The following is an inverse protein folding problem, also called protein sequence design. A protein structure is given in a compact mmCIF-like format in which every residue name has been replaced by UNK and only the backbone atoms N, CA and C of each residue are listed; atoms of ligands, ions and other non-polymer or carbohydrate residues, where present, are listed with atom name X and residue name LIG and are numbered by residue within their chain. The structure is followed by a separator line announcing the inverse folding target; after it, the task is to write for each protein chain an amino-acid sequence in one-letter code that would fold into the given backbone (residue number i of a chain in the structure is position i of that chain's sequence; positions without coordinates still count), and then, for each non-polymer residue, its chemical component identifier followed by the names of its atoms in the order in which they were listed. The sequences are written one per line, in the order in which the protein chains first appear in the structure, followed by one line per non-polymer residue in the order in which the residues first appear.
data_IF_414401675341
#
_entry.id   IF_414401675341
#
_cell.length_a   1.000
_cell.length_b   1.000
_cell.length_c   1.000
_cell.angle_alpha   90.00
_cell.angle_beta   90.00
_cell.angle_gamma   90.00
#
_symmetry.space_group_name_H-M   'P 1'
#
loop_
_entity.id
_entity.type
_entity.pdbx_description
1 polymer ?
#
# COMPACT_ATOMS: atom_id res chain seq x y z
N UNK A 1 -17.47 2.55 -18.40
CA UNK A 1 -17.67 3.61 -17.60
C UNK A 1 -18.40 4.59 -18.57
N UNK A 2 -19.43 5.24 -17.87
CA UNK A 2 -20.07 6.26 -18.41
C UNK A 2 -19.99 7.77 -17.74
N UNK A 3 -19.28 9.23 -17.71
CA UNK A 3 -19.60 10.01 -17.47
C UNK A 3 -21.00 10.97 -17.34
N UNK A 4 -21.40 11.25 -16.23
CA UNK A 4 -22.46 11.85 -15.89
C UNK A 4 -22.79 13.35 -16.89
N UNK A 5 -23.44 13.57 -17.66
CA UNK A 5 -23.86 14.81 -18.26
C UNK A 5 -23.13 16.12 -17.73
N UNK A 6 -22.04 16.92 -18.69
CA UNK A 6 -21.13 17.91 -17.84
C UNK A 6 -19.81 17.45 -16.73
N UNK A 7 -19.93 16.25 -16.37
CA UNK A 7 -19.09 15.60 -15.47
C UNK A 7 -17.72 15.61 -16.51
N UNK A 8 -16.52 15.86 -15.81
CA UNK A 8 -15.36 15.97 -16.28
C UNK A 8 -14.37 15.45 -15.50
N UNK A 9 -13.05 14.73 -15.53
CA UNK A 9 -12.30 14.20 -15.01
C UNK A 9 -10.95 15.11 -14.70
N UNK A 10 -10.63 15.56 -13.17
CA UNK A 10 -9.86 16.02 -12.98
C UNK A 10 -8.52 16.05 -12.90
N UNK A 11 -8.63 14.47 -12.04
CA UNK A 11 -6.92 13.50 -11.36
C UNK A 11 -7.74 12.22 -12.01
N UNK A 12 -6.52 11.37 -12.42
CA UNK A 12 -6.70 9.81 -12.37
C UNK A 12 -5.75 9.76 -11.70
N UNK A 13 -5.58 8.87 -10.54
CA UNK A 13 -4.39 8.60 -9.69
C UNK A 13 -4.01 6.63 -9.72
N UNK A 14 -2.86 6.22 -9.55
CA UNK A 14 -2.89 4.78 -9.59
C UNK A 14 -1.95 4.58 -8.78
N UNK A 15 -2.02 3.29 -7.40
CA UNK A 15 -1.25 3.33 -6.56
C UNK A 15 0.15 3.22 -6.72
N UNK A 16 1.12 2.65 -7.93
CA UNK A 16 2.39 2.72 -7.87
C UNK A 16 2.77 3.51 -8.79
N UNK A 17 2.13 4.82 -9.59
CA UNK A 17 2.40 5.21 -10.69
C UNK A 17 2.17 6.82 -10.31
N UNK A 18 1.29 7.01 -9.09
CA UNK A 18 1.17 8.23 -9.03
C UNK A 18 -0.05 8.82 -9.75
N UNK A 19 -0.25 10.36 -10.19
CA UNK A 19 -0.77 10.64 -11.44
C UNK A 19 -0.76 10.30 -12.63
N UNK A 20 -1.65 9.83 -13.39
CA UNK A 20 -1.77 9.52 -14.68
C UNK A 20 -2.53 10.74 -15.49
N UNK A 21 -2.29 10.35 -17.13
CA UNK A 21 -3.28 11.93 -18.04
C UNK A 21 -4.73 11.03 -18.02
N UNK A 22 -5.02 9.53 -18.27
CA UNK A 22 -5.80 9.40 -18.12
C UNK A 22 -6.30 8.06 -17.47
N UNK A 23 -7.37 7.01 -17.32
CA UNK A 23 -7.83 6.14 -16.75
C UNK A 23 -7.29 5.20 -17.29
N UNK A 24 -6.60 3.77 -16.76
CA UNK A 24 -6.04 2.62 -17.12
C UNK A 24 -6.81 1.71 -17.05
N UNK A 25 -7.00 0.82 -18.16
CA UNK A 25 -7.86 -0.36 -18.25
C UNK A 25 -8.02 -1.46 -17.51
N UNK A 26 -7.06 -1.41 -16.30
CA UNK A 26 -6.92 -2.72 -15.51
C UNK A 26 -5.95 -2.02 -14.65
N UNK A 27 -6.32 -2.43 -13.14
CA UNK A 27 -5.64 -2.32 -11.80
C UNK A 27 -6.65 -1.49 -10.86
N UNK A 28 -5.45 -1.10 -10.01
CA UNK A 28 -6.46 -0.15 -8.63
C UNK A 28 -6.10 1.40 -9.60
N UNK A 29 -7.51 2.18 -9.28
CA UNK A 29 -7.32 3.95 -9.45
C UNK A 29 -8.40 4.41 -9.11
N UNK A 30 -7.91 5.96 -8.77
CA UNK A 30 -8.65 6.84 -8.20
C UNK A 30 -8.93 7.70 -9.32
N UNK A 31 -10.28 8.14 -9.35
CA UNK A 31 -10.44 9.48 -10.67
C UNK A 31 -11.38 10.43 -9.55
N UNK A 32 -11.05 12.19 -9.41
CA UNK A 32 -11.72 12.53 -8.86
C UNK A 32 -11.95 13.30 -10.37
N UNK A 33 -13.63 13.50 -10.18
CA UNK A 33 -14.13 14.60 -11.40
C UNK A 33 -14.45 15.79 -10.55
N UNK A 34 -15.16 16.39 -11.35
CA UNK A 34 -16.31 17.44 -11.05
C UNK A 34 -16.98 17.53 -9.86
N UNK A 35 -17.74 16.38 -9.90
CA UNK A 35 -18.75 15.94 -9.23
C UNK A 35 -18.87 14.94 -7.92
N UNK A 36 -17.70 13.97 -8.18
CA UNK A 36 -17.24 12.76 -7.46
C UNK A 36 -16.02 12.02 -7.12
N UNK A 37 -16.00 11.44 -6.25
CA UNK A 37 -14.81 10.94 -5.86
C UNK A 37 -15.02 9.22 -6.68
N UNK A 38 -14.20 8.06 -7.28
CA UNK A 38 -14.59 7.16 -8.36
C UNK A 38 -13.59 6.23 -7.56
N UNK A 39 -13.10 5.81 -6.70
CA UNK A 39 -12.01 4.45 -6.53
C UNK A 39 -12.48 3.20 -7.18
N UNK A 40 -11.65 2.74 -8.20
CA UNK A 40 -11.89 1.04 -8.76
C UNK A 40 -10.31 0.62 -8.05
N UNK A 41 -10.90 -0.97 -7.85
CA UNK A 41 -10.10 -1.89 -7.41
C UNK A 41 -10.32 -3.25 -7.81
N UNK A 42 -9.32 -4.44 -7.63
CA UNK A 42 -9.71 -5.60 -7.51
C UNK A 42 -9.28 -5.99 -6.37
N UNK A 43 -10.42 -6.15 -4.73
CA UNK A 43 -10.07 -6.89 -3.60
C UNK A 43 -10.89 -8.49 -3.31
N UNK A 44 -9.74 -9.21 -3.36
CA UNK A 44 -9.96 -10.64 -3.39
C UNK A 44 -10.52 -11.26 -4.17
N UNK A 45 -10.17 -10.53 -5.76
CA UNK A 45 -10.76 -11.15 -6.47
C UNK A 45 -11.84 -10.38 -7.58
N UNK A 46 -12.74 -9.89 -6.75
CA UNK A 46 -14.32 -9.15 -6.87
C UNK A 46 -13.69 -7.90 -7.41
N UNK A 47 -14.38 -7.01 -8.31
CA UNK A 47 -13.84 -5.78 -8.60
C UNK A 47 -15.18 -4.59 -7.77
N UNK A 48 -14.18 -3.83 -7.08
CA UNK A 48 -14.52 -2.84 -6.16
C UNK A 48 -14.83 -1.51 -6.71
N UNK A 49 -15.98 -0.93 -6.56
CA UNK A 49 -16.63 0.44 -6.97
C UNK A 49 -16.86 0.83 -6.09
N UNK A 50 -16.13 2.30 -5.85
CA UNK A 50 -16.58 3.39 -4.32
C UNK A 50 -16.83 3.92 -5.26
N UNK A 51 -18.49 5.00 -4.94
CA UNK A 51 -18.42 6.37 -5.79
C UNK A 51 -18.63 6.97 -4.40
N UNK A 52 -18.35 8.09 -4.56
CA UNK A 52 -18.77 9.19 -3.90
C UNK A 52 -19.07 10.45 -3.68
N UNK A 53 -19.84 11.29 -3.94
CA UNK A 53 -20.27 12.21 -4.11
C UNK A 53 -19.09 13.25 -3.24
N UNK A 54 -18.50 14.46 -4.14
CA UNK A 54 -18.24 15.66 -3.57
C UNK A 54 -18.33 16.32 -2.71
N UNK A 55 -19.90 16.29 -2.58
CA UNK A 55 -20.70 17.03 -1.18
C UNK A 55 -20.58 16.38 0.02
N UNK A 56 -20.80 15.05 -0.48
CA UNK A 56 -21.09 14.15 1.09
C UNK A 56 -19.31 13.94 1.43
N UNK A 57 -18.07 14.66 1.01
CA UNK A 57 -16.76 14.12 1.14
C UNK A 57 -16.39 15.45 2.88
N UNK A 58 -16.51 14.78 4.25
CA UNK A 58 -16.34 15.73 5.01
C UNK A 58 -15.30 15.50 5.43
N UNK A 59 -14.40 14.71 5.48
CA UNK A 59 -13.06 14.91 6.08
C UNK A 59 -12.20 13.95 5.13
N UNK A 60 -10.78 14.43 4.43
CA UNK A 60 -9.56 13.38 3.93
C UNK A 60 -8.20 13.81 4.64
N UNK A 61 -7.69 12.11 4.88
CA UNK A 61 -6.74 12.15 6.05
C UNK A 61 -5.67 11.21 4.92
N UNK A 62 -4.67 12.02 4.82
CA UNK A 62 -3.44 11.02 4.05
C UNK A 62 -2.58 10.66 5.20
N UNK A 63 -2.41 9.35 5.30
CA UNK A 63 -1.23 8.66 5.85
C UNK A 63 -0.47 7.90 5.28
N UNK A 64 0.92 8.77 5.27
CA UNK A 64 1.94 8.48 4.55
C UNK A 64 2.78 7.46 5.74
N UNK A 65 3.33 6.14 5.04
CA UNK A 65 3.87 6.05 5.82
C UNK A 65 5.28 5.95 5.22
N UNK A 66 6.25 6.31 6.24
CA UNK A 66 7.74 6.57 5.92
C UNK A 66 8.22 5.20 5.84
N UNK A 67 8.02 4.73 4.37
CA UNK A 67 9.23 3.72 4.10
C UNK A 67 11.06 4.44 3.57
N UNK A 68 11.47 5.19 5.02
CA UNK A 68 12.76 6.02 4.44
C UNK A 68 13.81 4.90 4.37
N UNK A 69 14.92 5.49 4.12
CA UNK A 69 16.23 4.41 3.87
C UNK A 69 16.64 3.63 5.39
N UNK A 70 16.11 3.86 6.61
CA UNK A 70 16.19 3.25 7.79
C UNK A 70 15.14 2.08 7.42
N UNK A 71 14.51 1.58 6.87
CA UNK A 71 13.76 0.11 6.65
C UNK A 71 14.21 -0.49 5.79
N UNK A 72 15.62 0.30 4.70
CA UNK A 72 16.30 -1.15 4.42
C UNK A 72 17.27 -1.24 5.03
N UNK A 73 18.15 -0.36 5.78
CA UNK A 73 18.82 -0.89 6.63
C UNK A 73 18.16 -1.65 8.22
N UNK A 74 17.19 -1.25 8.12
CA UNK A 74 16.68 -2.68 8.95
C UNK A 74 16.75 -4.02 8.55
N UNK A 75 16.26 -3.92 7.04
CA UNK A 75 16.69 -5.42 6.37
C UNK A 75 17.72 -5.80 6.02
N UNK A 76 18.41 -5.12 6.09
CA UNK A 76 20.34 -5.16 6.49
C UNK A 76 20.36 -5.72 7.40
N UNK A 77 20.02 -5.36 8.62
CA UNK A 77 20.13 -6.15 10.01
C UNK A 77 19.34 -7.13 9.95
N UNK A 78 18.38 -7.43 9.66
CA UNK A 78 17.64 -8.45 10.07
C UNK A 78 18.85 -9.55 9.12
N UNK A 79 18.96 -9.73 7.99
CA UNK A 79 19.80 -10.56 7.37
C UNK A 79 20.96 -10.94 8.25
N UNK A 80 21.88 -9.60 8.85
CA UNK A 80 23.07 -9.58 9.74
C UNK A 80 22.67 -10.67 10.83
N UNK A 81 21.85 -10.24 11.66
CA UNK A 81 20.83 -11.18 12.71
C UNK A 81 20.93 -12.71 12.05
N UNK A 82 19.97 -12.91 11.11
CA UNK A 82 19.82 -14.12 11.10
C UNK A 82 21.00 -14.97 10.44
N UNK A 83 21.72 -14.08 10.10
CA UNK A 83 23.20 -15.29 9.58
C UNK A 83 24.08 -15.26 11.13
N UNK A 84 23.80 -14.46 11.81
CA UNK A 84 24.57 -14.41 13.11
C UNK A 84 23.69 -15.54 14.37
N UNK A 85 22.17 -15.60 14.42
CA UNK A 85 21.66 -16.52 14.73
C UNK A 85 21.52 -17.95 14.17
N UNK A 86 22.03 -18.05 12.95
CA UNK A 86 22.14 -19.22 11.92
C UNK A 86 23.73 -19.91 12.54
N UNK A 87 25.06 -18.92 12.25
CA UNK A 87 26.32 -19.41 13.22
C UNK A 87 26.01 -20.19 15.12
N UNK A 88 24.98 -19.07 15.35
CA UNK A 88 25.36 -19.47 17.28
C UNK A 88 24.52 -20.64 16.97
N UNK A 89 23.27 -20.94 16.66
CA UNK A 89 22.43 -22.46 16.78
C UNK A 89 23.44 -23.39 16.38
N UNK A 90 23.74 -23.34 15.26
CA UNK A 90 24.46 -24.23 14.57
C UNK A 90 26.03 -24.48 15.39
N UNK A 91 26.45 -23.93 15.79
CA UNK A 91 27.72 -24.15 16.88
C UNK A 91 27.91 -24.97 18.13
N UNK A 92 25.99 -24.22 18.57
CA UNK A 92 25.99 -25.11 19.54
C UNK A 92 25.18 -26.24 19.54
N UNK A 93 24.21 -26.37 18.97
CA UNK A 93 23.94 -27.43 18.58
C UNK A 93 25.02 -28.77 17.81
N UNK A 94 26.16 -28.01 17.26
CA UNK A 94 26.73 -29.22 16.55
C UNK A 94 27.78 -30.01 17.77
N UNK A 95 27.67 -28.83 18.35
CA UNK A 95 28.48 -29.59 20.62
C UNK A 95 27.44 -30.37 21.47
N UNK A 96 26.49 -30.50 20.89
CA UNK A 96 25.37 -31.44 21.66
C UNK A 96 25.27 -32.91 20.60
N UNK A 97 24.86 -32.60 19.12
CA UNK A 97 23.73 -33.56 19.23
C UNK A 97 24.93 -33.89 17.91
N UNK A 98 25.25 -34.56 17.87
CA UNK A 98 25.89 -35.34 16.55
C UNK A 98 24.99 -36.50 15.59
N UNK A 99 24.53 -35.46 14.94
CA UNK A 99 23.39 -35.50 13.93
C UNK A 99 23.80 -36.58 12.15
N UNK A 100 23.14 -36.93 11.62
CA UNK A 100 23.55 -37.78 10.65
C UNK A 100 24.06 -36.86 9.22
N UNK A 101 25.26 -36.53 8.56
CA UNK A 101 25.75 -36.12 7.56
C UNK A 101 24.44 -36.05 6.10
N UNK A 102 24.13 -35.47 5.44
CA UNK A 102 23.03 -34.98 4.34
C UNK A 102 24.32 -35.53 3.42
N UNK A 103 23.91 -36.37 2.70
CA UNK A 103 25.25 -36.47 1.68
C UNK A 103 25.54 -36.11 0.57
N UNK A 104 24.42 -34.89 0.37
CA UNK A 104 24.77 -33.91 -0.78
C UNK A 104 25.60 -32.78 -0.73
N UNK A 105 25.69 -32.44 0.60
CA UNK A 105 25.71 -30.59 0.90
C UNK A 105 27.38 -30.95 1.89
N UNK A 106 26.98 -32.52 2.55
CA UNK A 106 28.25 -32.79 4.02
C UNK A 106 27.77 -31.50 5.07
N UNK A 107 26.66 -31.44 5.37
CA UNK A 107 26.21 -30.90 6.33
C UNK A 107 25.32 -31.47 7.05
N UNK A 108 25.61 -31.42 8.67
CA UNK A 108 24.34 -32.06 9.58
C UNK A 108 23.52 -31.52 9.63
N UNK A 109 22.60 -33.37 9.35
CA UNK A 109 21.14 -32.90 8.88
C UNK A 109 20.40 -31.94 10.34
N UNK A 110 20.61 -31.98 11.17
CA UNK A 110 20.12 -31.03 12.52
C UNK A 110 20.74 -29.58 12.00
N UNK A 111 21.99 -29.36 11.37
CA UNK A 111 22.26 -28.02 11.10
C UNK A 111 20.95 -27.44 10.09
N UNK A 112 20.84 -28.28 9.13
CA UNK A 112 19.82 -28.17 8.17
C UNK A 112 18.53 -28.02 8.02
N UNK A 113 18.06 -28.89 9.17
CA UNK A 113 16.24 -28.30 10.03
C UNK A 113 16.73 -27.03 10.43
N UNK A 114 17.70 -26.78 11.31
CA UNK A 114 17.79 -25.15 11.97
C UNK A 114 17.72 -23.95 10.90
N UNK A 115 18.64 -24.22 10.26
CA UNK A 115 18.55 -23.28 8.63
C UNK A 115 17.73 -23.16 7.99
N UNK A 116 16.63 -24.07 7.49
CA UNK A 116 15.08 -23.80 7.40
C UNK A 116 14.01 -23.14 8.07
N UNK A 117 14.03 -23.31 9.45
CA UNK A 117 14.06 -22.61 10.15
C UNK A 117 13.93 -21.20 10.64
N UNK A 118 15.14 -20.63 10.74
CA UNK A 118 15.43 -19.43 10.50
C UNK A 118 15.03 -18.83 9.27
N UNK A 119 15.30 -19.68 7.67
CA UNK A 119 14.56 -19.05 7.05
C UNK A 119 13.55 -18.73 6.68
N UNK A 120 12.71 -19.80 7.36
CA UNK A 120 11.19 -19.37 7.18
C UNK A 120 10.55 -18.48 8.02
N UNK A 121 11.39 -17.69 9.15
CA UNK A 121 11.14 -17.00 10.02
C UNK A 121 11.39 -16.08 9.51
N UNK A 122 12.37 -15.37 9.02
CA UNK A 122 12.76 -13.90 8.23
C UNK A 122 12.24 -14.48 7.17
N UNK A 123 11.61 -14.99 6.13
CA UNK A 123 10.67 -14.97 5.05
C UNK A 123 9.32 -14.49 5.63
N UNK A 124 8.88 -15.10 6.56
CA UNK A 124 7.26 -14.94 7.31
C UNK A 124 7.23 -13.30 7.87
N UNK A 125 8.52 -12.46 8.35
CA UNK A 125 8.45 -11.51 8.87
C UNK A 125 8.62 -10.37 7.51
N UNK A 126 9.46 -11.11 6.67
CA UNK A 126 9.95 -10.38 5.12
C UNK A 126 8.55 -9.92 4.31
N UNK A 127 7.82 -10.92 4.56
CA UNK A 127 6.49 -10.94 3.91
C UNK A 127 5.72 -9.71 4.40
N UNK A 128 5.77 -9.98 5.93
CA UNK A 128 4.57 -8.89 6.74
C UNK A 128 5.10 -7.47 6.61
N UNK A 129 6.65 -7.32 6.40
CA UNK A 129 6.97 -5.91 6.33
C UNK A 129 7.21 -5.23 4.76
N UNK A 130 7.10 -5.90 3.94
CA UNK A 130 7.20 -5.45 2.47
C UNK A 130 5.85 -5.72 2.31
N UNK A 131 4.99 -6.67 2.74
CA UNK A 131 3.73 -6.34 1.76
C UNK A 131 2.45 -5.53 2.30
N UNK A 132 2.99 -4.49 3.01
CA UNK A 132 2.15 -3.59 3.35
C UNK A 132 2.29 -2.13 2.51
N UNK A 133 1.18 -1.31 2.51
CA UNK A 133 1.53 -0.01 1.06
C UNK A 133 2.08 0.69 1.52
N UNK A 134 2.92 1.60 0.86
CA UNK A 134 3.80 2.96 1.53
C UNK A 134 2.79 3.72 2.16
N UNK A 135 1.90 3.90 1.72
CA UNK A 135 0.81 4.91 2.41
C UNK A 135 -0.61 4.58 1.88
N UNK A 136 -1.38 5.30 2.66
CA UNK A 136 -3.24 4.93 2.38
C UNK A 136 -3.87 6.51 2.53
N UNK A 137 -4.59 7.07 1.67
CA UNK A 137 -5.75 7.75 1.87
C UNK A 137 -7.24 7.53 2.18
N UNK A 138 -7.60 7.97 2.92
CA UNK A 138 -9.29 7.86 3.49
C UNK A 138 -9.86 9.09 2.71
N UNK A 139 -11.22 8.96 2.14
CA UNK A 139 -12.22 9.64 2.44
C UNK A 139 -13.07 9.26 2.71
N UNK A 140 -13.42 10.54 4.14
CA UNK A 140 -14.73 10.15 4.75
C UNK A 140 -15.96 11.22 4.47
N UNK A 141 -17.07 10.24 4.31
CA UNK A 141 -18.43 10.82 4.11
C UNK A 141 -19.03 10.60 4.66
N UNK A 142 -20.96 10.79 4.55
CA UNK A 142 -21.54 10.22 5.36
C UNK A 142 -22.31 9.05 5.27
N UNK A 143 -21.53 8.62 6.27
CA UNK A 143 -21.58 6.97 6.67
C UNK A 143 -20.76 6.12 5.91
N UNK A 144 -19.97 6.71 4.53
CA UNK A 144 -19.20 6.04 3.55
C UNK A 144 -17.50 5.99 3.78
N UNK A 145 -16.47 5.03 3.82
CA UNK A 145 -15.25 5.37 4.04
C UNK A 145 -14.47 4.93 2.64
N UNK A 146 -13.84 5.41 1.97
CA UNK A 146 -13.33 5.37 1.14
C UNK A 146 -11.83 5.61 1.68
N UNK A 147 -11.02 3.87 1.14
CA UNK A 147 -9.65 3.71 1.57
C UNK A 147 -9.08 3.42 0.53
N UNK A 148 -7.85 3.97 0.27
CA UNK A 148 -7.17 3.88 -0.89
C UNK A 148 -5.60 3.77 -0.93
N UNK A 149 -4.88 2.77 -1.15
CA UNK A 149 -3.30 2.76 -0.27
C UNK A 149 -2.50 3.39 -1.99
N UNK A 150 -1.42 3.59 -1.70
CA UNK A 150 -0.40 4.34 -2.67
C UNK A 150 1.04 3.96 -2.03
N UNK A 151 1.92 4.00 -3.23
CA UNK A 151 3.17 3.37 -3.21
C UNK A 151 4.22 4.55 -3.74
N UNK A 152 5.25 4.35 -2.93
CA UNK A 152 6.62 5.56 -3.24
C UNK A 152 6.13 6.99 -2.96
N UNK A 153 7.69 7.63 -2.91
CA UNK A 153 7.57 9.34 -2.64
C UNK A 153 7.03 10.50 -3.79
N UNK A 154 7.20 9.95 -5.00
CA UNK A 154 6.45 10.30 -5.95
C UNK A 154 4.87 10.84 -6.32
N UNK A 155 3.76 9.50 -5.48
CA UNK A 155 2.89 9.21 -5.28
C UNK A 155 2.23 10.09 -4.20
N UNK A 156 2.92 10.14 -3.22
CA UNK A 156 2.74 11.05 -2.08
C UNK A 156 2.32 12.31 -2.52
N UNK A 157 3.10 13.03 -3.12
CA UNK A 157 3.03 14.27 -3.86
C UNK A 157 2.06 14.67 -4.47
N UNK A 158 1.45 13.49 -5.15
CA UNK A 158 0.45 13.40 -6.64
C UNK A 158 -0.58 13.57 -5.33
N UNK A 159 -0.56 12.38 -4.32
CA UNK A 159 -1.89 12.32 -3.73
C UNK A 159 -2.28 13.75 -2.66
N UNK A 160 -1.24 14.40 -2.51
CA UNK A 160 -1.59 15.78 -1.93
C UNK A 160 -2.58 16.33 -2.77
N UNK A 161 -1.77 16.63 -4.16
CA UNK A 161 -2.51 17.39 -5.05
C UNK A 161 -3.86 17.15 -5.83
N UNK A 162 -4.07 15.51 -5.20
CA UNK A 162 -5.34 15.07 -6.03
C UNK A 162 -6.51 15.65 -4.41
N UNK A 163 -6.21 15.61 -2.99
CA UNK A 163 -6.80 15.82 -1.74
C UNK A 163 -6.91 17.35 -2.04
N UNK A 164 -5.70 18.29 -2.42
CA UNK A 164 -5.94 20.17 -2.03
C UNK A 164 -7.32 19.99 -3.70
N UNK A 165 -7.14 19.52 -4.82
CA UNK A 165 -8.06 19.68 -5.70
C UNK A 165 -9.83 19.00 -5.40
N UNK A 166 -9.27 18.48 -4.76
CA UNK A 166 -10.81 17.77 -4.64
C UNK A 166 -11.45 18.61 -3.65
N UNK A 167 -10.79 19.36 -2.55
CA UNK A 167 -11.80 20.53 -1.73
C UNK A 167 -11.47 21.77 -2.74
N UNK A 168 -10.88 21.84 -3.62
CA UNK A 168 -11.15 23.29 -4.46
C UNK A 168 -13.00 22.69 -5.17
N UNK A 169 -12.71 21.55 -5.66
CA UNK A 169 -13.42 21.13 -6.20
C UNK A 169 -15.12 21.38 -5.57
N UNK A 170 -15.11 21.15 -4.19
CA UNK A 170 -15.99 20.73 -3.22
C UNK A 170 -16.26 22.15 -2.76
N UNK A 171 -15.68 23.03 -2.85
CA UNK A 171 -15.69 24.63 -2.73
C UNK A 171 -16.91 25.13 -3.61
N UNK A 172 -16.36 25.13 -4.71
CA UNK A 172 -16.79 25.12 -6.21
C UNK A 172 -18.44 24.66 -6.43
N UNK A 173 -18.71 23.67 -5.89
CA UNK A 173 -20.11 22.59 -5.80
C UNK A 173 -20.56 23.49 -5.20
N UNK A 174 -20.22 23.42 -3.74
CA UNK A 174 -20.94 24.65 -2.48
C UNK A 174 -21.29 25.69 -2.72
N UNK A 175 -20.45 26.57 -3.30
CA UNK A 175 -20.61 27.72 -3.70
C UNK A 175 -22.18 27.89 -4.65
N UNK A 176 -21.40 26.98 -5.99
CA UNK A 176 -22.62 27.12 -6.52
C UNK A 176 -24.27 26.48 -5.96
N UNK A 177 -24.23 25.36 -5.22
CA UNK A 177 -25.25 25.14 -4.58
C UNK A 177 -26.31 26.45 -4.06
N UNK A 178 -25.38 27.00 -3.29
CA UNK A 178 -25.82 28.19 -2.20
C UNK A 178 -26.29 29.45 -3.59
N UNK A 179 -25.61 29.57 -4.72
CA UNK A 179 -26.31 30.70 -5.61
C UNK A 179 -28.13 30.19 -6.12
N UNK A 180 -28.05 28.91 -6.24
CA UNK A 180 -29.32 28.45 -6.56
C UNK A 180 -30.89 28.24 -5.73
N UNK A 181 -30.07 28.22 -4.62
CA UNK A 181 -30.96 28.14 -3.62
C UNK A 181 -31.67 29.55 -3.06
N UNK A 182 -30.89 30.51 -3.55
CA UNK A 182 -31.68 32.39 -3.19
C UNK A 182 -32.68 32.61 -4.57
#
# INVERSE_FOLDING_TARGET
MSLLAGESIRHTFVPEQGSVPGPIVEGRMLVLTNQRIMAFGQRDGLRETVLMPLEEVKAVAVVAGRRGKGTLFQGGLMVVAAVFFYVLLAYWLTGRIDGPTVPIIRMDLVAFVVFLAVLTSVAMMAQVYFGKPDGEVTFQGDGVKLMFPFRGEPAENDMHAVVNASFAARQSVVAGSKLTAD
#
